data_IF_420479002112
#
_entry.id   IF_420479002112
#
_cell.length_a   1.000
_cell.length_b   1.000
_cell.length_c   1.000
_cell.angle_alpha   90.00
_cell.angle_beta   90.00
_cell.angle_gamma   90.00
#
_symmetry.space_group_name_H-M   'P 1'
#
loop_
_entity.id
_entity.type
_entity.pdbx_description
1 polymer ?
#
# COMPACT_ATOMS: atom_id res chain seq x y z
N UNK A 1 66.77 11.53 -15.23
CA UNK A 1 65.30 11.47 -16.18
C UNK A 1 64.38 10.24 -16.35
N UNK A 2 65.31 8.78 -15.60
CA UNK A 2 64.80 7.69 -16.63
C UNK A 2 63.72 6.94 -15.03
N UNK A 3 64.14 7.75 -14.16
CA UNK A 3 62.90 6.80 -12.86
C UNK A 3 61.87 7.15 -12.51
N UNK A 4 61.19 8.26 -13.24
CA UNK A 4 59.78 8.93 -13.30
C UNK A 4 58.68 8.22 -14.31
N UNK A 5 59.28 7.77 -15.49
CA UNK A 5 58.25 7.11 -16.04
C UNK A 5 57.70 5.53 -16.09
N UNK A 6 58.52 4.80 -15.20
CA UNK A 6 57.64 3.38 -15.15
C UNK A 6 56.93 3.38 -13.61
N UNK A 7 56.58 4.30 -13.27
CA UNK A 7 55.40 4.65 -11.85
C UNK A 7 54.24 4.56 -12.78
N UNK A 8 54.06 5.44 -14.33
CA UNK A 8 53.00 5.43 -14.73
C UNK A 8 52.77 4.09 -16.10
N UNK A 9 53.53 3.61 -16.15
CA UNK A 9 53.07 2.18 -17.04
C UNK A 9 52.90 1.32 -16.06
N UNK A 10 53.04 0.63 -15.06
CA UNK A 10 52.25 -0.23 -14.24
C UNK A 10 50.70 0.36 -13.78
N UNK A 11 50.33 1.87 -13.41
CA UNK A 11 49.40 2.30 -13.09
C UNK A 11 48.00 1.64 -14.04
N UNK A 12 48.94 2.15 -15.59
CA UNK A 12 48.08 2.33 -16.72
C UNK A 12 47.91 0.48 -16.94
N UNK A 13 48.59 -0.45 -16.88
CA UNK A 13 48.36 -2.12 -16.97
C UNK A 13 47.33 -2.91 -16.24
N UNK A 14 47.78 -1.85 -14.73
CA UNK A 14 46.48 -2.09 -13.54
C UNK A 14 44.99 -1.60 -14.07
N UNK A 15 45.28 -0.76 -14.39
CA UNK A 15 43.52 0.00 -15.05
C UNK A 15 43.18 -0.89 -16.24
N UNK A 16 43.98 -0.93 -17.28
CA UNK A 16 43.06 -1.92 -18.40
C UNK A 16 42.75 -3.08 -18.01
N UNK A 17 42.77 -4.29 -16.87
CA UNK A 17 42.52 -5.52 -16.33
C UNK A 17 41.06 -5.37 -15.78
N UNK A 18 40.92 -4.10 -15.45
CA UNK A 18 39.42 -3.84 -14.88
C UNK A 18 38.31 -3.38 -15.36
N UNK A 19 38.68 -3.34 -17.06
CA UNK A 19 37.58 -2.64 -17.82
C UNK A 19 37.36 -3.75 -18.72
N UNK A 20 37.49 -4.72 -18.52
CA UNK A 20 36.71 -6.02 -19.38
C UNK A 20 35.85 -6.77 -18.42
N UNK A 21 34.74 -6.28 -18.70
CA UNK A 21 33.31 -7.27 -17.58
C UNK A 21 32.60 -6.76 -17.00
N UNK A 22 32.55 -5.60 -17.41
CA UNK A 22 30.84 -4.64 -16.90
C UNK A 22 30.15 -5.33 -18.09
N UNK A 23 29.43 -6.05 -18.00
CA UNK A 23 28.45 -6.51 -18.92
C UNK A 23 27.07 -5.27 -17.93
N UNK A 24 26.81 -4.36 -19.24
CA UNK A 24 25.82 -3.34 -18.61
C UNK A 24 24.35 -4.41 -18.79
N UNK A 25 24.25 -5.02 -18.42
CA UNK A 25 23.18 -5.56 -18.01
C UNK A 25 21.96 -4.89 -16.96
N UNK A 26 21.10 -4.70 -17.59
CA UNK A 26 20.03 -3.86 -17.34
C UNK A 26 19.51 -4.74 -16.41
N UNK A 27 19.66 -4.69 -15.24
CA UNK A 27 19.38 -6.06 -14.36
C UNK A 27 17.81 -5.70 -14.12
N UNK A 28 16.80 -5.62 -14.80
CA UNK A 28 15.32 -5.16 -15.06
C UNK A 28 14.74 -6.14 -13.77
N UNK A 29 13.61 -5.39 -13.47
CA UNK A 29 12.60 -6.24 -12.24
C UNK A 29 12.78 -7.47 -12.85
N UNK A 30 12.78 -7.94 -14.06
CA UNK A 30 12.17 -9.76 -14.44
C UNK A 30 13.85 -10.30 -14.47
N UNK A 31 14.83 -9.68 -14.49
CA UNK A 31 16.20 -10.74 -13.74
C UNK A 31 16.66 -10.64 -12.83
N UNK A 32 16.05 -9.77 -12.21
CA UNK A 32 16.36 -9.81 -10.60
C UNK A 32 15.44 -10.52 -10.26
N UNK A 33 14.48 -11.07 -10.31
CA UNK A 33 13.09 -12.16 -9.89
C UNK A 33 13.58 -13.37 -10.52
N UNK A 34 14.46 -13.89 -11.53
CA UNK A 34 15.10 -15.48 -12.24
C UNK A 34 16.32 -15.58 -10.84
N UNK A 35 17.29 -14.62 -10.81
CA UNK A 35 18.10 -14.76 -9.64
C UNK A 35 18.61 -14.96 -8.55
N UNK A 36 16.99 -14.70 -7.86
CA UNK A 36 16.71 -14.38 -6.34
C UNK A 36 16.78 -15.44 -5.82
N UNK A 37 16.83 -16.45 -6.13
CA UNK A 37 15.71 -17.78 -6.01
C UNK A 37 14.66 -18.48 -5.21
N UNK A 38 14.57 -19.67 -4.20
CA UNK A 38 13.45 -20.03 -3.65
C UNK A 38 12.83 -18.85 -2.89
N UNK A 39 13.54 -18.09 -2.41
CA UNK A 39 12.86 -16.83 -1.22
C UNK A 39 12.05 -16.15 -1.83
N UNK A 40 12.57 -15.61 -3.11
CA UNK A 40 11.91 -14.55 -4.23
C UNK A 40 9.92 -15.53 -4.51
N UNK A 41 9.76 -16.38 -4.46
CA UNK A 41 8.46 -16.83 -4.36
C UNK A 41 7.36 -15.94 -3.67
N UNK A 42 7.45 -16.61 -1.96
CA UNK A 42 6.68 -15.28 -1.04
C UNK A 42 6.49 -14.02 -1.36
N UNK A 43 7.85 -13.51 -2.01
CA UNK A 43 8.01 -12.23 -2.00
C UNK A 43 6.80 -11.68 -3.27
N UNK A 44 7.05 -12.16 -3.94
CA UNK A 44 6.35 -12.29 -5.85
C UNK A 44 4.61 -12.19 -5.12
N UNK A 45 4.08 -13.26 -4.67
CA UNK A 45 3.00 -13.48 -3.73
C UNK A 45 2.58 -11.81 -2.84
N UNK A 46 3.57 -11.64 -2.33
CA UNK A 46 3.03 -10.46 -1.36
C UNK A 46 3.20 -8.72 -2.55
N UNK A 47 3.69 -9.21 -3.39
CA UNK A 47 3.67 -7.80 -4.44
C UNK A 47 2.61 -8.35 -5.40
N UNK A 48 2.17 -8.92 -5.78
CA UNK A 48 0.85 -9.09 -6.39
C UNK A 48 -0.13 -8.84 -5.43
N UNK A 49 -0.41 -9.48 -3.98
CA UNK A 49 -1.27 -8.96 -3.14
C UNK A 49 -1.60 -7.52 -2.78
N UNK A 50 -0.03 -7.15 -2.61
CA UNK A 50 -0.02 -5.68 -2.45
C UNK A 50 -1.20 -4.54 -3.36
N UNK A 51 -0.09 -4.78 -4.99
CA UNK A 51 -0.75 -4.16 -6.38
C UNK A 51 -2.71 -4.59 -6.19
N UNK A 52 -3.02 -5.80 -5.97
CA UNK A 52 -4.34 -6.36 -5.94
C UNK A 52 -5.25 -5.67 -5.37
N UNK A 53 -4.65 -5.39 -3.77
CA UNK A 53 -5.42 -4.59 -2.65
C UNK A 53 -5.28 -3.12 -2.84
N UNK A 54 -4.18 -2.74 -3.26
CA UNK A 54 -3.83 -1.01 -3.80
C UNK A 54 -5.18 -0.71 -4.74
N UNK A 55 -4.94 -1.21 -5.84
CA UNK A 55 -5.69 -0.93 -6.79
C UNK A 55 -7.73 -1.10 -6.44
N UNK A 56 -7.96 -2.27 -5.88
CA UNK A 56 -9.54 -2.27 -5.94
C UNK A 56 -9.45 -1.01 -4.68
N UNK A 57 -9.11 -0.64 -3.77
CA UNK A 57 -9.75 0.00 -2.63
C UNK A 57 -9.24 1.02 -3.35
N UNK A 58 -8.32 1.64 -4.28
CA UNK A 58 -8.49 2.63 -4.47
C UNK A 58 -9.56 3.25 -5.83
N UNK A 59 -10.06 2.02 -6.23
CA UNK A 59 -11.50 2.11 -6.95
C UNK A 59 -12.35 2.80 -6.11
N UNK A 60 -12.57 1.41 -4.68
CA UNK A 60 -13.43 1.91 -4.04
C UNK A 60 -13.94 3.16 -3.06
N UNK A 61 -12.61 3.28 -2.73
CA UNK A 61 -12.13 5.02 -2.08
C UNK A 61 -12.36 5.96 -3.04
N UNK A 62 -12.10 6.21 -4.27
CA UNK A 62 -13.02 6.85 -5.25
C UNK A 62 -14.23 6.97 -5.63
N UNK A 63 -14.50 5.64 -6.10
CA UNK A 63 -16.63 5.41 -5.63
C UNK A 63 -16.89 6.55 -4.29
N UNK A 64 -16.36 6.03 -3.41
CA UNK A 64 -17.17 6.57 -2.44
C UNK A 64 -17.15 8.49 -2.01
N UNK A 65 -15.62 8.55 -2.48
CA UNK A 65 -15.83 9.92 -2.30
C UNK A 65 -16.56 11.22 -3.32
N UNK A 66 -17.47 10.25 -4.88
CA UNK A 66 -18.09 11.19 -5.20
C UNK A 66 -19.58 11.23 -4.69
N UNK A 67 -19.36 11.77 -3.50
CA UNK A 67 -20.78 12.59 -2.65
C UNK A 67 -21.05 13.78 -3.71
N UNK A 68 -22.09 13.96 -4.61
CA UNK A 68 -22.42 15.02 -5.10
C UNK A 68 -22.00 15.91 -4.03
N UNK A 69 -21.42 17.14 -4.21
CA UNK A 69 -21.42 18.17 -3.48
C UNK A 69 -22.88 18.89 -3.03
N UNK A 70 -23.59 18.38 -3.99
CA UNK A 70 -25.15 18.93 -3.60
C UNK A 70 -26.08 18.42 -2.92
N UNK A 71 -25.66 16.71 -2.47
CA UNK A 71 -26.24 15.81 -1.65
C UNK A 71 -26.88 16.54 -0.74
N UNK A 72 -26.26 17.40 0.49
CA UNK A 72 -26.70 17.75 1.45
C UNK A 72 -27.46 18.95 0.73
N UNK A 73 -27.29 19.99 -0.04
CA UNK A 73 -28.29 21.20 0.11
C UNK A 73 -29.52 20.84 -0.43
N UNK A 74 -29.69 19.68 -1.36
CA UNK A 74 -30.85 19.39 -1.67
C UNK A 74 -31.75 18.17 -0.78
N UNK A 75 -31.01 17.75 -0.25
CA UNK A 75 -31.59 16.98 1.18
C UNK A 75 -32.26 18.16 2.22
N UNK A 76 -31.57 19.34 2.48
CA UNK A 76 -31.61 20.34 2.91
C UNK A 76 -33.18 20.60 2.58
N UNK A 77 -33.38 20.83 1.31
CA UNK A 77 -34.54 21.82 1.02
C UNK A 77 -35.77 20.89 0.80
N UNK A 78 -35.21 19.21 0.75
CA UNK A 78 -36.71 18.28 0.70
C UNK A 78 -37.46 18.29 2.08
N UNK A 79 -36.19 18.27 3.07
CA UNK A 79 -36.97 17.96 4.39
C UNK A 79 -37.04 19.18 5.01
N UNK A 80 -36.86 20.52 4.69
CA UNK A 80 -37.02 21.57 4.74
C UNK A 80 -38.81 21.61 4.79
N UNK A 81 -38.85 21.17 3.07
CA UNK A 81 -40.30 21.38 2.65
C UNK A 81 -41.39 20.10 3.07
N UNK A 82 -40.92 19.12 4.13
CA UNK A 82 -41.75 17.88 4.46
C UNK A 82 -41.68 16.84 3.40
N UNK A 83 -40.45 16.79 2.78
CA UNK A 83 -41.24 16.29 1.60
C UNK A 83 -39.71 14.51 1.84
N UNK A 84 -39.86 14.05 3.00
CA UNK A 84 -38.89 13.07 3.55
C UNK A 84 -38.78 12.24 2.88
N UNK A 85 -39.76 11.45 2.14
CA UNK A 85 -39.92 9.95 1.60
C UNK A 85 -38.59 10.72 0.38
N UNK A 86 -39.05 11.80 -0.40
CA UNK A 86 -38.03 12.38 -1.96
C UNK A 86 -36.94 12.77 -1.58
N UNK A 87 -36.28 12.73 -0.01
CA UNK A 87 -35.15 13.23 0.44
C UNK A 87 -34.47 11.81 0.83
N UNK A 88 -35.24 10.75 1.15
CA UNK A 88 -34.77 8.99 1.03
C UNK A 88 -34.36 8.70 -0.30
N UNK A 89 -35.13 9.08 -1.19
CA UNK A 89 -35.19 8.06 -2.57
C UNK A 89 -33.69 8.76 -3.32
N UNK A 90 -33.31 9.98 -2.78
CA UNK A 90 -32.02 10.78 -3.67
C UNK A 90 -31.18 9.93 -3.01
N UNK A 91 -31.03 9.79 -1.55
CA UNK A 91 -29.73 9.95 -0.93
C UNK A 91 -29.51 7.87 -1.02
N UNK A 92 -30.81 7.41 -1.40
CA UNK A 92 -30.63 5.94 -1.81
C UNK A 92 -29.70 5.76 -3.33
N UNK A 93 -30.33 6.77 -4.28
CA UNK A 93 -29.49 6.89 -5.75
C UNK A 93 -28.13 6.68 -5.68
N UNK A 94 -27.38 7.39 -4.43
CA UNK A 94 -26.10 8.14 -5.23
C UNK A 94 -25.34 6.65 -4.26
N UNK A 95 -25.48 6.05 -3.34
CA UNK A 95 -25.13 5.09 -2.97
C UNK A 95 -23.64 4.87 -2.01
N UNK A 96 -23.09 6.50 -1.76
CA UNK A 96 -21.97 6.68 -0.76
C UNK A 96 -22.31 6.59 0.61
N UNK A 97 -21.19 6.40 1.30
CA UNK A 97 -20.86 6.33 2.73
C UNK A 97 -22.35 7.61 3.75
N UNK A 98 -21.89 8.53 2.83
CA UNK A 98 -22.52 9.50 3.52
C UNK A 98 -24.09 9.55 3.01
N UNK A 99 -24.53 9.66 1.62
CA UNK A 99 -25.89 9.11 1.57
C UNK A 99 -26.66 8.19 2.71
N UNK A 100 -26.05 6.96 2.69
CA UNK A 100 -26.22 6.05 3.68
C UNK A 100 -26.77 6.36 5.26
N UNK A 101 -26.05 7.11 5.64
CA UNK A 101 -25.85 8.19 6.96
C UNK A 101 -27.30 8.62 6.78
N UNK A 102 -27.22 9.78 6.01
CA UNK A 102 -28.75 10.62 5.99
C UNK A 102 -29.76 9.93 6.20
N UNK A 103 -29.91 8.85 4.65
CA UNK A 103 -31.29 8.33 4.69
C UNK A 103 -31.51 7.80 6.20
N UNK A 104 -30.64 7.10 6.86
CA UNK A 104 -31.14 6.51 8.60
C UNK A 104 -31.42 7.71 8.93
N UNK A 105 -30.91 9.08 8.73
CA UNK A 105 -31.11 10.08 9.62
C UNK A 105 -33.05 10.04 9.68
N UNK A 106 -33.04 10.42 7.75
CA UNK A 106 -34.25 10.97 7.76
C UNK A 106 -35.26 9.80 7.90
N UNK A 107 -35.53 8.42 7.81
CA UNK A 107 -35.97 7.36 8.31
C UNK A 107 -36.56 7.46 9.94
N UNK A 108 -35.61 8.02 10.80
CA UNK A 108 -35.81 8.93 11.90
C UNK A 108 -36.39 9.90 12.26
N UNK A 109 -36.49 10.90 11.31
CA UNK A 109 -37.43 12.09 11.54
C UNK A 109 -38.82 11.87 12.63
N UNK A 110 -38.79 12.70 13.49
CA UNK A 110 -39.95 12.46 14.62
C UNK A 110 -39.17 12.13 15.86
N UNK A 111 -38.55 11.29 15.78
CA UNK A 111 -37.52 10.56 17.64
C UNK A 111 -37.05 11.88 18.27
N UNK A 112 -36.45 11.90 19.16
CA UNK A 112 -35.71 12.48 19.78
C UNK A 112 -34.27 12.48 19.31
N UNK A 113 -34.07 13.77 19.02
CA UNK A 113 -32.57 14.28 18.28
C UNK A 113 -31.27 12.98 18.36
N UNK A 114 -31.49 12.69 19.64
CA UNK A 114 -30.68 11.89 20.39
C UNK A 114 -30.20 10.69 19.55
N UNK A 115 -32.02 9.95 19.40
CA UNK A 115 -32.09 9.01 18.75
C UNK A 115 -31.34 8.87 17.00
N UNK A 116 -31.51 9.96 16.49
CA UNK A 116 -31.00 10.13 15.27
C UNK A 116 -29.81 10.27 15.13
N UNK A 117 -29.30 11.07 16.18
CA UNK A 117 -27.76 10.97 16.62
C UNK A 117 -27.06 9.67 16.21
N UNK A 118 -27.77 8.95 17.34
CA UNK A 118 -27.19 7.54 17.33
C UNK A 118 -27.33 6.53 16.18
N UNK A 119 -27.98 6.90 15.71
CA UNK A 119 -28.29 5.81 14.51
C UNK A 119 -27.67 6.59 13.22
N UNK A 120 -27.36 7.83 13.32
CA UNK A 120 -26.69 8.43 12.50
C UNK A 120 -25.24 7.30 12.28
N UNK A 121 -24.45 7.66 13.52
CA UNK A 121 -23.22 7.74 14.25
C UNK A 121 -22.81 5.93 14.00
N UNK A 122 -24.20 5.15 14.43
CA UNK A 122 -24.12 3.55 14.28
C UNK A 122 -23.69 3.27 12.42
N UNK A 123 -24.69 3.49 11.18
CA UNK A 123 -24.71 3.37 10.30
C UNK A 123 -22.87 4.27 10.11
N UNK A 124 -22.43 4.91 10.22
CA UNK A 124 -20.94 5.74 10.25
C UNK A 124 -20.01 4.89 10.61
N UNK A 125 -20.28 4.37 11.52
CA UNK A 125 -19.24 3.13 12.34
C UNK A 125 -19.25 2.08 11.32
N UNK A 126 -20.41 1.62 10.66
CA UNK A 126 -20.42 0.32 9.80
C UNK A 126 -19.33 0.69 8.26
N UNK A 127 -19.86 1.91 8.06
CA UNK A 127 -19.44 2.36 6.62
C UNK A 127 -18.27 2.84 6.79
N UNK A 128 -17.44 3.36 7.89
CA UNK A 128 -15.65 3.42 8.66
C UNK A 128 -15.13 2.23 8.37
N UNK A 129 -16.12 0.27 8.48
CA UNK A 129 -15.50 -0.53 8.69
C UNK A 129 -15.31 -0.54 7.51
N UNK A 130 -15.98 -0.95 6.66
CA UNK A 130 -16.12 -1.30 4.65
C UNK A 130 -14.94 -0.40 4.16
N UNK A 131 -14.91 0.58 4.49
CA UNK A 131 -13.64 1.75 3.73
C UNK A 131 -12.44 1.35 4.32
N UNK A 132 -12.47 1.30 5.50
CA UNK A 132 -11.04 0.30 6.23
C UNK A 132 -10.54 -0.91 5.78
N UNK A 133 -11.68 -1.89 5.38
CA UNK A 133 -11.51 -3.62 4.77
C UNK A 133 -10.24 -3.15 3.87
N UNK A 134 -9.51 -4.41 4.34
CA UNK A 134 -8.07 -4.59 3.60
C UNK A 134 -7.20 -4.12 3.75
N UNK A 135 -7.22 -2.85 4.00
CA UNK A 135 -6.27 -1.98 4.18
C UNK A 135 -5.02 -2.38 5.55
N UNK A 136 -5.34 -3.19 6.59
CA UNK A 136 -4.56 -3.87 7.15
C UNK A 136 -3.91 -4.69 7.24
N UNK A 137 -4.17 -5.43 6.03
CA UNK A 137 -3.69 -6.58 4.75
C UNK A 137 -2.39 -5.43 4.51
N UNK A 138 -2.52 -4.33 3.73
CA UNK A 138 -1.40 -3.74 3.03
C UNK A 138 -0.57 -3.30 3.81
N UNK A 139 -0.56 -3.08 5.11
CA UNK A 139 -0.45 -2.84 6.55
C UNK A 139 1.08 -3.94 6.49
N UNK A 140 0.32 -5.00 6.77
CA UNK A 140 1.10 -6.36 7.26
C UNK A 140 2.21 -6.30 5.98
N UNK A 141 1.89 -6.27 4.77
CA UNK A 141 2.75 -6.85 3.52
C UNK A 141 3.96 -5.78 3.81
N UNK A 142 3.43 -4.12 3.81
CA UNK A 142 4.41 -3.38 4.06
C UNK A 142 5.89 -4.36 4.86
N UNK A 143 5.61 -4.19 5.88
CA UNK A 143 6.29 -5.06 7.21
C UNK A 143 7.07 -6.39 6.86
N UNK A 144 5.78 -7.09 6.20
CA UNK A 144 6.07 -8.57 6.38
C UNK A 144 7.63 -9.00 5.29
N UNK A 145 7.63 -8.31 4.15
CA UNK A 145 7.89 -8.31 2.74
C UNK A 145 10.01 -8.23 3.22
N UNK A 146 9.73 -6.59 3.88
CA UNK A 146 11.33 -6.51 3.71
C UNK A 146 12.06 -7.10 4.96
N UNK A 147 10.92 -8.36 6.00
CA UNK A 147 11.09 -9.01 6.93
C UNK A 147 11.89 -10.55 6.14
N UNK A 148 10.71 -10.86 5.07
CA UNK A 148 11.21 -11.86 4.44
C UNK A 148 12.76 -11.74 3.30
N UNK A 149 12.74 -10.28 2.92
CA UNK A 149 13.89 -10.44 2.01
C UNK A 149 15.15 -10.61 2.79
N UNK A 150 15.34 -10.04 4.34
CA UNK A 150 16.36 -10.03 5.36
C UNK A 150 16.70 -11.06 5.25
N UNK A 151 15.71 -12.71 5.47
CA UNK A 151 15.35 -13.61 6.29
C UNK A 151 15.88 -14.59 5.06
N UNK A 152 15.92 -14.01 3.78
CA UNK A 152 16.52 -14.79 2.60
C UNK A 152 17.74 -14.66 2.20
N UNK A 153 18.71 -13.40 2.47
CA UNK A 153 19.92 -13.26 3.03
C UNK A 153 20.07 -14.31 3.89
N UNK A 154 19.51 -14.30 5.42
CA UNK A 154 20.30 -14.99 6.44
C UNK A 154 20.45 -16.67 5.64
N UNK A 155 19.33 -17.04 5.05
CA UNK A 155 19.12 -18.52 4.33
C UNK A 155 20.48 -18.72 2.96
N UNK A 156 20.35 -17.62 2.35
CA UNK A 156 20.95 -17.56 1.57
C UNK A 156 22.50 -17.99 1.77
N UNK A 157 23.26 -16.77 2.66
CA UNK A 157 24.42 -16.98 3.14
C UNK A 157 24.97 -18.64 4.08
N UNK A 158 23.68 -18.76 4.78
CA UNK A 158 23.70 -20.12 5.15
C UNK A 158 24.37 -21.21 4.27
N UNK A 159 23.28 -21.43 3.66
CA UNK A 159 23.75 -22.00 2.23
C UNK A 159 24.97 -21.86 1.43
N UNK A 160 25.35 -20.58 0.97
CA UNK A 160 26.79 -20.57 0.73
C UNK A 160 28.35 -21.60 1.63
N UNK A 161 27.43 -21.18 3.19
CA UNK A 161 28.91 -21.58 4.00
C UNK A 161 28.91 -23.35 4.19
N UNK A 162 27.49 -23.92 4.02
CA UNK A 162 26.93 -25.07 4.01
C UNK A 162 27.66 -25.28 2.62
N UNK A 163 27.44 -24.85 1.76
CA UNK A 163 28.56 -25.74 0.29
C UNK A 163 30.21 -25.63 0.55
N UNK A 164 30.62 -24.64 1.34
CA UNK A 164 32.00 -24.24 1.33
C UNK A 164 32.63 -25.30 2.25
N UNK A 165 32.01 -25.89 3.08
CA UNK A 165 32.33 -26.42 3.99
C UNK A 165 32.26 -28.31 3.61
N UNK A 166 31.30 -28.39 2.65
CA UNK A 166 31.29 -29.56 2.02
C UNK A 166 32.60 -29.69 0.32
N UNK A 167 32.93 -28.42 0.10
CA UNK A 167 34.26 -28.66 -0.94
C UNK A 167 35.45 -29.52 0.10
N UNK A 168 35.58 -30.58 -0.53
CA UNK A 168 37.19 -31.21 -0.18
C UNK A 168 37.95 -30.53 -1.48
N UNK A 169 39.05 -29.30 -0.71
CA UNK A 169 40.27 -28.84 -1.58
C UNK A 169 40.52 -27.41 -1.65
N UNK A 170 40.52 -26.56 -2.52
CA UNK A 170 41.04 -24.94 -2.54
C UNK A 170 39.46 -24.60 -2.76
N UNK A 171 38.86 -24.07 -2.19
CA UNK A 171 37.33 -23.33 -1.85
C UNK A 171 37.43 -21.79 -3.29
N UNK A 172 36.41 -22.29 -3.84
CA UNK A 172 36.08 -21.90 -4.89
C UNK A 172 36.01 -20.08 -4.54
N UNK A 173 36.75 -18.89 -4.67
CA UNK A 173 35.83 -17.48 -4.41
C UNK A 173 34.65 -17.38 -5.13
N UNK A 174 34.18 -17.90 -6.25
CA UNK A 174 33.15 -18.20 -7.24
C UNK A 174 32.12 -18.30 -6.31
N UNK A 175 31.85 -19.68 -5.63
CA UNK A 175 31.10 -20.06 -5.12
C UNK A 175 30.34 -19.51 -3.95
N UNK A 176 31.02 -18.68 -2.77
CA UNK A 176 30.79 -17.74 -2.23
C UNK A 176 30.58 -16.61 -2.69
N UNK A 177 30.49 -15.84 -3.72
CA UNK A 177 30.13 -14.85 -4.36
C UNK A 177 28.78 -14.78 -4.89
N UNK A 178 28.54 -16.11 -5.57
CA UNK A 178 27.01 -16.34 -5.85
C UNK A 178 26.36 -16.62 -4.99
N UNK A 179 26.63 -16.99 -3.38
CA UNK A 179 25.61 -17.44 -3.11
C UNK A 179 25.02 -16.04 -2.02
N UNK A 180 26.06 -15.48 -1.93
CA UNK A 180 25.79 -13.65 -1.02
C UNK A 180 25.11 -13.08 -2.32
N UNK A 181 25.64 -13.29 -3.06
CA UNK A 181 25.00 -12.21 -4.70
C UNK A 181 23.57 -12.39 -4.66
N UNK A 182 22.85 -13.85 -4.76
CA UNK A 182 21.42 -14.40 -4.12
C UNK A 182 20.65 -13.51 -3.13
N UNK A 183 21.75 -13.79 -2.17
CA UNK A 183 21.26 -13.14 -0.69
C UNK A 183 20.69 -11.77 -0.70
N UNK A 184 21.56 -11.27 -1.23
CA UNK A 184 21.46 -9.51 -1.77
C UNK A 184 20.19 -9.38 -2.18
N UNK A 185 19.86 -9.66 -3.74
CA UNK A 185 19.17 -9.70 -4.73
C UNK A 185 17.88 -9.99 -3.56
N UNK A 186 17.65 -11.05 -3.08
CA UNK A 186 15.91 -10.77 -2.11
C UNK A 186 16.12 -9.80 -1.11
N UNK A 187 16.64 -9.18 -0.54
CA UNK A 187 16.54 -8.39 0.57
C UNK A 187 16.03 -7.42 -0.22
N UNK A 188 16.83 -6.64 -1.27
CA UNK A 188 16.63 -5.64 -2.39
C UNK A 188 15.29 -5.85 -2.93
N UNK A 189 14.85 -6.81 -3.35
CA UNK A 189 13.58 -7.06 -3.85
C UNK A 189 12.52 -7.10 -2.28
N UNK A 190 12.18 -7.49 -1.29
CA UNK A 190 11.42 -7.17 -0.20
C UNK A 190 11.42 -5.89 0.03
N UNK A 191 12.46 -5.31 0.34
CA UNK A 191 12.39 -3.92 0.67
C UNK A 191 11.51 -3.04 -0.55
N UNK A 192 12.01 -3.36 -2.04
CA UNK A 192 10.92 -2.36 -3.12
C UNK A 192 9.57 -3.10 -2.66
N UNK A 193 9.27 -4.31 -2.71
CA UNK A 193 8.25 -4.60 -2.13
C UNK A 193 7.25 -3.81 -1.06
N UNK A 194 8.25 -3.98 -0.06
CA UNK A 194 7.90 -3.08 1.70
C UNK A 194 7.38 -1.45 1.65
N UNK A 195 8.60 -0.68 -0.03
CA UNK A 195 8.43 0.52 0.10
C UNK A 195 7.00 0.46 -0.49
N UNK A 196 6.90 0.00 -1.32
CA UNK A 196 5.75 0.33 -2.42
C UNK A 196 4.48 -0.07 -1.30
N UNK A 197 3.89 -1.29 -1.02
CA UNK A 197 3.28 -1.62 -0.37
C UNK A 197 3.37 -0.02 0.96
N UNK A 198 3.84 0.26 1.88
CA UNK A 198 4.09 0.84 2.75
C UNK A 198 3.41 2.23 2.15
N UNK A 199 4.03 3.25 0.92
CA UNK A 199 3.31 4.23 0.50
C UNK A 199 1.72 4.10 0.00
N UNK A 200 1.42 3.01 -0.39
CA UNK A 200 0.34 2.61 -1.31
C UNK A 200 -1.00 2.50 0.43
N UNK A 201 -0.06 2.19 1.09
CA UNK A 201 -1.14 1.96 2.16
C UNK A 201 -1.15 3.77 2.94
N UNK A 202 -0.42 3.89 3.35
CA UNK A 202 -0.38 5.61 3.98
C UNK A 202 -1.50 6.56 2.73
N UNK A 203 -1.22 6.10 1.75
CA UNK A 203 -1.93 7.06 0.70
C UNK A 203 -3.29 6.83 1.50
N UNK A 204 -3.67 5.01 0.69
CA UNK A 204 -5.04 4.75 1.53
C UNK A 204 -5.70 5.27 2.64
N UNK A 205 -4.80 5.26 3.34
CA UNK A 205 -5.42 5.99 4.91
C UNK A 205 -5.57 7.49 5.15
N UNK A 206 -4.98 8.24 4.00
CA UNK A 206 -5.54 9.38 4.25
C UNK A 206 -6.33 9.67 3.81
N UNK A 207 -6.70 8.91 2.52
CA UNK A 207 -8.19 8.95 1.56
C UNK A 207 -9.45 8.46 2.56
N UNK A 208 -9.54 7.16 3.08
CA UNK A 208 -10.26 7.09 4.27
C UNK A 208 -9.99 7.90 4.89
N UNK A 209 -9.42 8.69 5.60
CA UNK A 209 -9.46 9.74 6.89
C UNK A 209 -10.19 10.92 6.25
N UNK A 210 -10.30 11.48 5.41
CA UNK A 210 -10.62 12.55 4.24
C UNK A 210 -11.94 12.03 4.03
N UNK A 211 -12.72 11.17 3.99
CA UNK A 211 -13.91 10.85 3.72
C UNK A 211 -14.41 10.46 5.13
N UNK A 212 -14.25 9.95 6.07
CA UNK A 212 -14.22 10.12 7.22
C UNK A 212 -14.93 11.94 7.82
N UNK A 213 -13.67 12.40 7.93
CA UNK A 213 -14.05 13.78 8.33
C UNK A 213 -15.37 14.79 7.19
N UNK A 214 -15.70 13.93 6.16
CA UNK A 214 -16.73 14.16 5.38
C UNK A 214 -17.68 13.76 5.89
N UNK A 215 -18.20 12.60 6.23
CA UNK A 215 -18.48 11.80 6.57
C UNK A 215 -19.74 12.37 7.96
N UNK A 216 -18.28 12.91 8.97
CA UNK A 216 -18.65 13.48 10.52
C UNK A 216 -19.34 14.61 9.89
N UNK A 217 -18.59 15.77 9.34
CA UNK A 217 -19.41 17.11 8.84
C UNK A 217 -20.56 16.74 8.37
N UNK A 218 -20.48 16.17 7.82
CA UNK A 218 -22.10 16.26 6.92
C UNK A 218 -23.50 15.56 8.34
N UNK A 219 -22.64 14.68 8.76
CA UNK A 219 -23.70 14.00 9.91
C UNK A 219 -24.30 15.15 11.01
N UNK A 220 -23.53 16.53 11.20
CA UNK A 220 -23.30 17.31 12.05
C UNK A 220 -24.43 18.62 11.24
N UNK A 221 -23.91 18.57 10.17
CA UNK A 221 -24.59 19.60 9.74
C UNK A 221 -26.44 19.16 9.21
N UNK A 222 -26.16 17.93 9.11
CA UNK A 222 -27.72 17.06 9.12
C UNK A 222 -28.52 17.37 10.65
N UNK A 223 -27.56 16.81 11.87
CA UNK A 223 -28.32 17.05 13.41
C UNK A 223 -28.63 18.67 13.72
N UNK A 224 -27.51 19.92 12.83
CA UNK A 224 -28.26 21.28 12.88
C UNK A 224 -29.32 21.68 12.00
N UNK A 225 -29.55 20.62 11.09
CA UNK A 225 -30.66 21.58 10.51
C UNK A 225 -32.39 20.72 10.53
N UNK A 226 -31.98 19.52 11.63
CA UNK A 226 -33.17 19.63 12.48
C UNK A 226 -33.56 19.84 14.05
N UNK A 227 -32.03 20.54 13.84
CA UNK A 227 -32.20 21.82 15.49
C UNK A 227 -32.82 22.91 15.10
N UNK A 228 -32.90 23.90 13.88
CA UNK A 228 -33.19 24.38 13.30
C UNK A 228 -34.82 24.66 12.97
N UNK A 229 -35.22 23.70 13.17
CA UNK A 229 -36.92 23.54 12.92
C UNK A 229 -37.82 23.31 14.18
#
# INVERSE_FOLDING_TARGET
MILLQTLSTDSLAVADGLAMGATKDNIGLLDLLIKGGYMMVPLYLLFILAIFIFVERLITLNKASKTSSYLMDQVKVLVQSGQTEKAKILCAGEHTPVANMIAKGIERIGSPLKNIEVAIENVGKIEIYKLEKNLNLLATVSGAAPMIGFLGTVAGMIQAFIAIAQEEGMVSPKLLSEGIYEAMITTAAGLVVGIIAYLGYNFLVSKVSKLVHNMEYTSIEFIDLLQDK
#
